data_IF_910066619075
#
_entry.id   IF_910066619075
#
_cell.length_a   1.000
_cell.length_b   1.000
_cell.length_c   1.000
_cell.angle_alpha   90.00
_cell.angle_beta   90.00
_cell.angle_gamma   90.00
#
_symmetry.space_group_name_H-M   'P 1'
#
loop_
_entity.id
_entity.type
_entity.pdbx_description
1 polymer ?
#
# COMPACT_ATOMS: atom_id res chain seq x y z
N UNK A 1 -20.11 -36.27 -7.54
CA UNK A 1 -18.58 -35.03 -6.62
C UNK A 1 -17.85 -36.09 -6.41
N UNK A 2 -16.81 -35.71 -6.40
CA UNK A 2 -15.80 -36.81 -6.37
C UNK A 2 -15.41 -36.70 -5.18
N UNK A 3 -15.23 -38.08 -4.29
CA UNK A 3 -14.96 -37.96 -2.95
C UNK A 3 -13.43 -37.87 -2.40
N UNK A 4 -12.87 -36.58 -2.05
CA UNK A 4 -11.56 -36.58 -1.90
C UNK A 4 -10.61 -37.30 -0.55
N UNK A 5 -10.18 -38.04 -1.14
CA UNK A 5 -9.25 -38.87 0.42
C UNK A 5 -8.86 -37.52 1.81
N UNK A 6 -8.93 -38.16 2.27
CA UNK A 6 -8.18 -37.37 3.90
C UNK A 6 -6.50 -36.99 3.77
N UNK A 7 -6.27 -37.92 2.90
CA UNK A 7 -4.69 -37.73 2.77
C UNK A 7 -4.48 -37.64 1.03
N UNK A 8 -4.39 -36.37 0.93
CA UNK A 8 -3.69 -35.68 -0.38
C UNK A 8 -2.56 -35.18 -0.70
N UNK A 9 -1.76 -34.99 -1.49
CA UNK A 9 -0.36 -34.26 -1.98
C UNK A 9 -0.61 -33.55 -3.64
N UNK A 10 -0.77 -32.95 -3.22
CA UNK A 10 -1.01 -31.97 -4.57
C UNK A 10 1.14 -31.63 -4.86
N UNK A 11 1.40 -31.62 -5.71
CA UNK A 11 2.41 -31.09 -6.52
C UNK A 11 2.23 -29.96 -7.94
N UNK A 12 2.71 -28.76 -7.31
CA UNK A 12 2.61 -27.91 -8.08
C UNK A 12 3.86 -27.92 -8.81
N UNK A 13 4.20 -27.95 -10.13
CA UNK A 13 5.07 -27.05 -11.11
C UNK A 13 4.59 -26.15 -11.68
N UNK A 14 6.05 -24.86 -11.34
CA UNK A 14 5.49 -23.27 -11.82
C UNK A 14 5.82 -23.80 -12.98
N UNK A 15 5.46 -22.93 -14.22
CA UNK A 15 5.82 -22.97 -15.75
C UNK A 15 6.18 -21.74 -16.34
N UNK A 16 7.00 -20.80 -15.20
CA UNK A 16 7.44 -19.46 -15.28
C UNK A 16 8.01 -19.27 -14.04
N UNK A 17 9.22 -18.11 -14.48
CA UNK A 17 9.50 -17.49 -13.11
C UNK A 17 8.83 -16.67 -12.57
N UNK A 18 8.38 -16.50 -11.58
CA UNK A 18 7.46 -15.61 -10.88
C UNK A 18 8.34 -13.76 -10.71
N UNK A 19 7.89 -13.03 -10.29
CA UNK A 19 8.40 -11.67 -9.94
C UNK A 19 8.88 -11.45 -9.04
N UNK A 20 10.29 -10.76 -9.07
CA UNK A 20 11.29 -10.93 -7.43
C UNK A 20 10.42 -10.23 -6.57
N UNK A 21 10.86 -10.34 -5.42
CA UNK A 21 10.37 -10.05 -3.98
C UNK A 21 10.93 -8.43 -3.62
N UNK A 22 11.98 -8.41 -4.45
CA UNK A 22 13.25 -7.00 -4.42
C UNK A 22 11.79 -6.34 -4.79
N UNK A 23 11.65 -4.95 -4.14
CA UNK A 23 10.96 -3.59 -4.64
C UNK A 23 11.10 -3.05 -5.62
N UNK A 24 10.50 -2.59 -6.56
CA UNK A 24 10.72 -1.57 -7.51
C UNK A 24 10.52 -2.92 -8.98
N UNK A 25 9.65 -3.61 -9.26
CA UNK A 25 8.76 -4.12 -9.92
C UNK A 25 8.12 -2.95 -11.51
N UNK A 26 8.60 -3.46 -12.59
CA UNK A 26 8.37 -2.98 -13.40
C UNK A 26 6.72 -2.57 -13.82
N UNK A 27 7.04 -1.61 -14.28
CA UNK A 27 5.34 -0.07 -13.99
C UNK A 27 4.22 -1.07 -15.31
N UNK A 28 4.52 -2.46 -15.87
CA UNK A 28 4.06 -2.62 -16.58
C UNK A 28 3.20 -4.04 -15.75
N UNK A 29 3.87 -4.24 -14.61
CA UNK A 29 3.52 -5.51 -13.58
C UNK A 29 1.82 -4.97 -13.05
N UNK A 30 1.67 -4.08 -13.31
CA UNK A 30 0.44 -3.25 -12.31
C UNK A 30 -0.34 -2.60 -13.67
N UNK A 31 -1.53 -3.05 -13.37
CA UNK A 31 -2.62 -2.09 -14.69
C UNK A 31 -2.64 -0.49 -13.74
N UNK A 32 -2.85 0.02 -14.53
CA UNK A 32 -3.09 1.43 -13.97
C UNK A 32 -3.43 2.76 -15.24
N UNK A 33 -3.78 3.93 -14.80
CA UNK A 33 -4.74 4.94 -15.81
C UNK A 33 -3.54 6.00 -15.91
N UNK A 34 -2.20 5.48 -15.44
CA UNK A 34 -1.36 6.86 -15.34
C UNK A 34 -0.69 7.07 -14.32
N UNK A 35 -1.83 7.06 -13.11
CA UNK A 35 -1.48 6.89 -11.70
C UNK A 35 -0.87 6.18 -11.13
N UNK A 36 0.50 6.35 -10.95
CA UNK A 36 1.19 5.41 -10.60
C UNK A 36 2.54 5.71 -10.32
N UNK A 37 3.25 5.38 -8.76
CA UNK A 37 4.32 5.86 -8.49
C UNK A 37 5.18 4.77 -9.20
N UNK A 38 6.23 5.71 -10.01
CA UNK A 38 6.88 4.60 -11.14
C UNK A 38 7.95 3.90 -10.09
N UNK A 39 8.30 3.06 -10.94
CA UNK A 39 9.61 1.47 -10.39
C UNK A 39 10.84 2.10 -9.68
N UNK A 40 11.14 3.12 -9.52
CA UNK A 40 12.11 3.65 -9.32
C UNK A 40 12.42 4.49 -8.08
N UNK A 41 11.29 5.62 -8.43
CA UNK A 41 10.65 6.07 -6.82
C UNK A 41 9.95 4.91 -5.61
N UNK A 42 9.19 4.03 -6.19
CA UNK A 42 8.73 2.85 -5.59
C UNK A 42 9.74 2.06 -4.66
N UNK A 43 10.39 1.68 -5.68
CA UNK A 43 11.60 1.13 -4.83
C UNK A 43 12.10 2.24 -3.41
N UNK A 44 12.57 3.29 -3.38
CA UNK A 44 12.40 3.80 -3.20
C UNK A 44 11.84 4.28 -1.32
N UNK A 45 10.92 4.72 -1.89
CA UNK A 45 9.84 4.72 -1.06
C UNK A 45 9.48 3.34 -0.03
N UNK A 46 9.12 1.87 -0.40
CA UNK A 46 8.92 0.82 -0.24
C UNK A 46 11.05 1.20 0.51
N UNK A 47 11.80 0.86 0.60
CA UNK A 47 12.90 1.29 1.38
C UNK A 47 12.86 2.13 2.90
N UNK A 48 12.28 3.22 2.35
CA UNK A 48 11.95 4.31 3.56
C UNK A 48 10.82 3.88 4.28
N UNK A 49 9.75 2.65 4.30
CA UNK A 49 8.73 2.31 4.90
C UNK A 49 9.67 1.46 5.52
N UNK A 50 10.45 0.62 5.01
CA UNK A 50 11.06 -0.41 6.02
C UNK A 50 10.44 -1.54 6.49
N UNK A 51 9.05 -2.21 5.50
CA UNK A 51 7.85 -2.80 5.85
C UNK A 51 8.74 -3.94 6.40
N UNK A 52 7.69 -4.69 7.42
CA UNK A 52 8.29 -5.56 8.81
C UNK A 52 7.35 -6.27 8.70
N UNK A 53 7.97 -7.67 9.20
CA UNK A 53 6.71 -8.84 9.52
C UNK A 53 5.60 -8.35 10.36
N UNK A 54 4.38 -8.97 10.51
CA UNK A 54 3.34 -8.61 11.40
C UNK A 54 2.87 -6.76 11.42
N UNK A 55 3.43 -5.85 10.17
CA UNK A 55 3.42 -4.99 10.63
C UNK A 55 1.86 -4.13 9.63
N UNK A 56 1.17 -3.63 10.08
CA UNK A 56 -0.02 -2.86 9.15
C UNK A 56 0.39 -1.43 8.43
N UNK A 57 0.36 -1.84 7.49
CA UNK A 57 0.61 -0.46 6.50
C UNK A 57 -0.91 0.17 6.23
N UNK A 58 -0.95 1.83 6.12
CA UNK A 58 -1.98 2.33 6.00
C UNK A 58 -1.45 2.83 4.30
N UNK A 59 -1.90 2.86 3.16
CA UNK A 59 -1.66 3.60 1.82
C UNK A 59 -2.86 4.31 1.41
N UNK A 60 -2.25 5.91 1.41
CA UNK A 60 -3.66 6.62 1.03
C UNK A 60 -3.04 7.19 -0.02
N UNK A 61 -3.95 7.05 -0.75
CA UNK A 61 -4.35 7.63 -2.08
C UNK A 61 -3.57 6.72 -2.98
N UNK A 62 -3.90 5.13 -3.02
CA UNK A 62 -3.57 4.20 -3.17
C UNK A 62 -3.59 3.99 -4.56
N UNK A 63 -4.18 4.82 -5.87
CA UNK A 63 -3.84 4.42 -7.32
C UNK A 63 -3.99 3.40 -7.72
N UNK A 64 -3.04 2.43 -8.15
CA UNK A 64 -2.45 1.20 -8.33
C UNK A 64 -2.96 0.43 -7.19
N UNK A 65 -2.27 0.49 -6.26
CA UNK A 65 -2.09 0.05 -5.26
C UNK A 65 -0.37 -0.59 -4.82
N UNK A 66 -0.34 -0.22 -5.87
CA UNK A 66 1.67 -0.29 -5.85
C UNK A 66 2.41 -0.31 -5.14
N UNK A 67 2.63 1.11 -4.05
CA UNK A 67 3.07 1.08 -2.84
C UNK A 67 2.75 -0.28 -1.82
N UNK A 68 1.62 -0.55 -1.21
CA UNK A 68 1.01 -1.78 -0.85
C UNK A 68 1.32 -2.68 -1.09
N UNK A 69 1.05 -3.63 -2.23
CA UNK A 69 1.66 -4.31 -3.04
C UNK A 69 2.91 -4.56 -2.75
N UNK A 70 3.89 -4.33 -2.97
CA UNK A 70 5.66 -4.16 -3.08
C UNK A 70 5.79 -4.65 -1.20
N UNK A 71 5.12 -3.38 -0.50
CA UNK A 71 5.28 -3.98 0.57
C UNK A 71 4.74 -5.25 1.45
N UNK A 72 3.62 -5.69 0.81
CA UNK A 72 2.89 -6.99 1.33
C UNK A 72 4.11 -7.93 0.66
N UNK A 73 4.69 -8.05 -0.28
CA UNK A 73 5.84 -9.01 -1.12
C UNK A 73 6.74 -8.81 -0.28
N UNK A 74 7.58 -8.01 0.08
CA UNK A 74 8.45 -7.93 0.63
C UNK A 74 8.53 -8.16 2.00
N UNK A 75 7.48 -9.01 2.51
CA UNK A 75 6.84 -9.14 4.13
C UNK A 75 6.11 -11.06 3.87
N UNK A 76 6.48 -11.68 4.66
CA UNK A 76 5.02 -12.78 4.87
C UNK A 76 3.68 -12.29 5.15
N UNK A 77 3.61 -11.32 6.43
CA UNK A 77 2.40 -11.51 7.72
C UNK A 77 2.58 -10.28 7.46
N UNK A 78 2.86 -9.25 7.22
CA UNK A 78 2.24 -7.87 6.93
C UNK A 78 0.84 -7.51 6.30
N UNK A 79 -0.09 -6.61 6.80
CA UNK A 79 -1.05 -5.93 6.15
C UNK A 79 -1.09 -5.00 5.70
N UNK A 80 -1.86 -4.59 4.66
CA UNK A 80 -2.18 -2.87 4.28
C UNK A 80 -3.46 -3.23 4.17
N UNK A 81 -3.87 -1.70 4.14
CA UNK A 81 -5.05 -0.92 4.17
C UNK A 81 -4.88 0.42 3.23
N UNK A 82 -5.52 -0.38 1.67
CA UNK A 82 -5.23 0.93 0.86
C UNK A 82 -6.41 2.04 1.27
N UNK A 83 -6.84 3.56 1.03
CA UNK A 83 -7.19 4.44 1.04
C UNK A 83 -7.58 4.81 -0.29
N UNK A 84 -8.67 4.84 -1.00
CA UNK A 84 -8.72 5.51 -2.95
C UNK A 84 -10.68 5.79 -2.95
N UNK A 85 -10.28 7.23 -3.31
CA UNK A 85 -11.56 7.55 -3.65
C UNK A 85 -12.14 7.23 -5.28
N UNK A 86 -11.47 7.17 -6.24
CA UNK A 86 -12.12 6.46 -7.02
C UNK A 86 -12.17 4.86 -7.59
N UNK A 87 -13.33 4.74 -7.41
CA UNK A 87 -13.98 3.45 -7.48
C UNK A 87 -13.11 2.65 -8.53
N UNK A 88 -12.93 2.90 -9.65
CA UNK A 88 -12.50 1.85 -10.55
C UNK A 88 -11.57 1.67 -10.32
N UNK A 89 -10.40 2.80 -9.35
CA UNK A 89 -9.12 2.39 -8.81
C UNK A 89 -9.31 1.48 -7.57
N UNK A 90 -10.09 1.41 -6.67
CA UNK A 90 -10.16 0.27 -6.02
C UNK A 90 -10.52 -0.84 -6.78
N UNK A 91 -11.31 -1.16 -7.52
CA UNK A 91 -11.55 -2.27 -8.21
C UNK A 91 -10.15 -2.90 -8.66
N UNK A 92 -9.22 -2.03 -9.71
CA UNK A 92 -7.76 -1.95 -9.95
C UNK A 92 -6.86 -2.73 -9.29
N UNK A 93 -6.92 -1.83 -7.92
CA UNK A 93 -5.95 -2.00 -6.83
C UNK A 93 -5.86 -4.05 -6.41
N UNK A 94 -7.52 -4.17 -6.22
CA UNK A 94 -7.88 -5.60 -6.18
C UNK A 94 -7.28 -6.67 -7.26
N UNK A 95 -7.32 -6.06 -8.48
CA UNK A 95 -6.86 -6.77 -9.17
C UNK A 95 -5.12 -7.01 -9.60
N UNK A 96 -4.80 -5.97 -8.99
CA UNK A 96 -3.41 -6.25 -8.96
C UNK A 96 -2.91 -6.56 -7.69
N UNK A 97 -3.60 -6.70 -6.64
CA UNK A 97 -3.62 -7.30 -5.34
C UNK A 97 -3.22 -8.91 -5.31
N UNK A 98 -4.35 -9.84 -6.60
CA UNK A 98 -4.51 -11.04 -6.69
C UNK A 98 -3.62 -11.19 -8.14
N UNK A 99 -3.36 -10.76 -8.86
CA UNK A 99 -2.27 -10.85 -10.04
C UNK A 99 -1.13 -10.78 -9.53
N UNK A 100 -0.91 -10.68 -8.34
CA UNK A 100 0.62 -10.14 -7.58
C UNK A 100 0.62 -11.06 -6.11
N UNK A 101 -0.47 -11.33 -6.31
CA UNK A 101 -0.70 -12.51 -4.75
C UNK A 101 -0.56 -12.34 -3.52
N UNK A 102 -1.22 -10.97 -3.38
CA UNK A 102 -1.16 -10.46 -1.89
C UNK A 102 -2.46 -10.35 -1.06
N UNK A 103 -3.36 -10.49 -2.42
CA UNK A 103 -5.10 -10.07 -2.12
C UNK A 103 -5.78 -10.34 -0.77
N UNK A 104 -5.05 -11.48 -0.13
CA UNK A 104 -5.67 -11.91 1.27
C UNK A 104 -5.18 -11.24 2.17
N UNK A 105 -4.33 -10.52 2.55
CA UNK A 105 -3.69 -9.37 2.98
C UNK A 105 -3.60 -7.95 3.27
N UNK A 106 -4.44 -7.39 1.73
CA UNK A 106 -5.05 -6.41 1.25
C UNK A 106 -6.49 -6.00 1.43
N UNK A 107 -6.67 -4.83 2.21
CA UNK A 107 -8.20 -4.35 2.34
C UNK A 107 -8.13 -3.38 1.39
N UNK A 108 -9.03 -2.86 0.95
CA UNK A 108 -9.22 -1.40 -0.07
C UNK A 108 -10.87 -0.61 0.55
N UNK A 109 -10.79 0.41 1.27
CA UNK A 109 -11.46 1.01 1.65
C UNK A 109 -11.64 2.88 0.40
N UNK A 110 -12.77 3.21 0.74
CA UNK A 110 -13.06 4.59 0.19
C UNK A 110 -12.02 6.05 0.76
N UNK A 111 -12.57 7.19 0.34
CA UNK A 111 -11.79 7.73 0.72
C UNK A 111 -11.10 7.91 1.92
N UNK A 112 -10.15 8.78 1.68
CA UNK A 112 -9.41 9.57 3.43
C UNK A 112 -9.91 10.79 3.51
N UNK A 113 -10.19 11.59 4.53
CA UNK A 113 -9.76 10.47 5.90
C UNK A 113 -10.90 10.34 6.21
N UNK A 114 -12.32 10.36 5.42
CA UNK A 114 -13.64 9.62 6.36
C UNK A 114 -13.52 8.02 6.30
N UNK A 115 -12.96 7.34 5.74
CA UNK A 115 -13.13 6.02 6.04
C UNK A 115 -11.70 5.62 7.36
N UNK A 116 -11.05 6.38 7.58
CA UNK A 116 -10.26 6.21 8.59
C UNK A 116 -11.07 5.48 10.19
N UNK A 117 -12.35 5.17 9.71
CA UNK A 117 -12.63 4.93 11.15
C UNK A 117 -13.70 3.66 10.51
N UNK A 118 -13.71 3.15 9.97
CA UNK A 118 -14.09 1.52 8.90
C UNK A 118 -12.89 0.92 9.46
N UNK A 119 -11.72 1.09 9.38
CA UNK A 119 -10.90 0.33 9.83
C UNK A 119 -9.73 -0.04 11.52
N UNK A 120 -10.60 -0.97 12.29
CA UNK A 120 -10.26 -1.16 14.13
C UNK A 120 -8.77 -0.99 14.45
N UNK A 121 -8.19 -1.46 13.24
CA UNK A 121 -6.32 -1.28 13.96
C UNK A 121 -5.75 -0.01 13.20
N UNK A 122 -4.93 0.84 14.59
CA UNK A 122 -4.15 1.55 13.78
C UNK A 122 -2.72 0.88 13.06
N UNK A 123 -2.35 2.40 12.10
CA UNK A 123 -1.26 1.38 11.28
C UNK A 123 0.21 1.45 12.10
N UNK A 124 1.13 0.51 12.17
CA UNK A 124 2.45 0.88 11.94
C UNK A 124 3.81 1.69 11.38
N UNK A 125 2.50 1.66 9.81
CA UNK A 125 3.37 2.78 8.66
C UNK A 125 2.53 2.98 8.31
N UNK A 126 2.81 4.34 7.77
CA UNK A 126 1.52 5.06 6.67
C UNK A 126 2.36 5.62 5.52
N UNK A 127 2.11 5.19 4.28
CA UNK A 127 2.60 5.63 2.76
C UNK A 127 0.94 7.26 2.75
N UNK A 128 1.41 7.86 2.19
CA UNK A 128 0.71 9.15 1.42
C UNK A 128 1.05 9.45 0.55
N UNK A 129 0.71 8.96 -0.81
CA UNK A 129 0.76 8.97 -2.31
C UNK A 129 0.40 9.84 -2.82
N UNK A 130 -1.23 10.40 -2.31
CA UNK A 130 -1.92 11.49 -2.92
C UNK A 130 -3.10 12.11 -1.52
N UNK A 131 -3.00 13.27 -2.17
CA UNK A 131 -4.64 13.53 -1.28
C UNK A 131 -4.24 14.22 0.33
N UNK A 132 -2.43 14.82 0.22
CA UNK A 132 -1.99 15.35 1.22
C UNK A 132 -2.68 16.74 1.55
N UNK A 133 -3.06 17.49 0.58
CA UNK A 133 -3.87 19.01 1.06
C UNK A 133 -4.88 18.88 0.99
N UNK A 134 -5.86 17.63 1.46
CA UNK A 134 -6.69 17.73 1.68
C UNK A 134 -7.06 17.78 3.28
N UNK A 135 -8.41 18.35 3.79
CA UNK A 135 -8.21 18.67 5.07
C UNK A 135 -8.35 17.12 6.15
N UNK A 136 -7.59 16.92 7.19
CA UNK A 136 -7.79 15.99 8.11
C UNK A 136 -6.94 14.47 7.40
N UNK A 137 -6.69 14.49 5.85
CA UNK A 137 -5.60 13.30 5.28
C UNK A 137 -4.49 13.58 6.71
N UNK A 138 -3.80 13.93 6.39
CA UNK A 138 -2.22 13.88 7.32
C UNK A 138 -2.83 14.07 8.95
N UNK A 139 -3.23 15.05 9.26
CA UNK A 139 -4.00 15.16 10.33
C UNK A 139 -4.25 13.69 11.81
N UNK A 140 -5.47 13.40 11.22
CA UNK A 140 -5.90 12.08 11.44
C UNK A 140 -5.40 10.91 11.30
N UNK A 141 -5.03 10.93 10.27
CA UNK A 141 -3.91 9.64 10.28
C UNK A 141 -2.44 9.56 10.95
N UNK A 142 -1.84 11.00 11.59
CA UNK A 142 -0.63 10.82 12.35
C UNK A 142 -1.24 10.70 13.59
N UNK A 143 -2.09 10.84 13.99
CA UNK A 143 -2.99 10.62 15.22
C UNK A 143 -3.44 9.18 15.62
N UNK A 144 -3.80 8.53 14.70
CA UNK A 144 -3.53 6.73 14.15
C UNK A 144 -2.45 6.35 14.59
N UNK A 145 -1.44 6.84 14.04
CA UNK A 145 0.18 6.06 13.56
C UNK A 145 0.59 5.63 15.25
N UNK A 146 0.94 4.26 15.06
CA UNK A 146 1.36 3.87 16.13
C UNK A 146 2.61 4.59 16.96
N UNK A 147 2.75 4.90 18.34
CA UNK A 147 4.21 5.30 18.73
C UNK A 147 4.86 4.41 18.13
N UNK A 148 6.22 4.56 17.68
CA UNK A 148 7.36 4.10 16.85
C UNK A 148 7.07 3.55 15.54
N UNK A 149 5.66 4.22 14.85
CA UNK A 149 5.25 3.85 13.86
C UNK A 149 6.35 4.90 12.91
N UNK A 150 5.97 4.48 11.46
CA UNK A 150 6.63 5.25 10.30
C UNK A 150 5.99 6.34 9.28
N UNK A 151 6.19 7.32 8.79
CA UNK A 151 5.26 7.86 7.92
C UNK A 151 6.30 8.11 6.71
N UNK A 152 5.83 8.34 5.49
CA UNK A 152 6.19 8.52 4.41
C UNK A 152 5.26 9.05 3.30
N UNK A 153 5.93 10.16 2.84
CA UNK A 153 5.04 11.29 2.12
C UNK A 153 6.02 11.48 0.33
N UNK A 154 4.86 11.04 -0.18
CA UNK A 154 5.27 11.22 -1.62
C UNK A 154 4.60 12.83 -2.13
N UNK A 155 5.43 14.19 -2.19
CA UNK A 155 4.63 15.25 -2.79
C UNK A 155 4.97 15.03 -4.24
N UNK A 156 4.51 15.72 -5.00
CA UNK A 156 3.97 15.95 -6.76
C UNK A 156 3.45 16.90 -7.40
N UNK A 157 3.12 17.43 -6.20
CA UNK A 157 2.81 19.33 -6.67
C UNK A 157 3.24 20.54 -5.94
N UNK A 158 3.50 21.72 -6.49
CA UNK A 158 4.20 22.80 -5.35
C UNK A 158 2.89 22.39 -4.32
N UNK A 159 2.17 22.66 -4.10
CA UNK A 159 1.16 22.84 -3.00
C UNK A 159 1.58 21.68 -2.36
N UNK A 160 2.06 20.39 -2.50
CA UNK A 160 1.67 19.16 -1.41
C UNK A 160 3.49 19.46 -0.97
N UNK A 161 4.24 20.03 -1.74
CA UNK A 161 5.48 20.06 -1.40
C UNK A 161 6.12 20.79 -0.19
N UNK A 162 5.08 22.30 -0.71
CA UNK A 162 5.35 23.33 0.32
C UNK A 162 4.11 23.21 2.06
N UNK A 163 3.18 22.26 1.81
CA UNK A 163 2.50 21.29 2.94
C UNK A 163 3.66 20.44 3.85
N UNK A 164 4.46 19.95 3.03
CA UNK A 164 5.33 18.99 3.03
C UNK A 164 6.18 19.44 4.12
N UNK A 165 7.00 20.99 4.01
CA UNK A 165 7.73 21.40 4.58
C UNK A 165 7.50 21.52 5.53
N UNK A 166 6.05 22.39 5.92
CA UNK A 166 5.52 22.94 6.90
C UNK A 166 5.84 21.99 8.37
N UNK A 167 4.55 20.51 7.05
CA UNK A 167 4.70 19.64 8.20
C UNK A 167 6.18 18.93 8.62
N UNK A 168 7.37 19.13 7.98
CA UNK A 168 8.63 18.60 8.78
C UNK A 168 9.51 19.52 9.45
N UNK A 169 8.66 20.65 9.29
CA UNK A 169 9.32 21.62 10.52
C UNK A 169 8.49 21.66 11.83
N UNK A 170 7.60 20.92 11.60
CA UNK A 170 6.51 20.81 12.90
C UNK A 170 6.70 19.54 13.55
N UNK A 171 7.20 18.24 12.84
CA UNK A 171 6.87 17.40 13.25
C UNK A 171 8.46 16.20 12.98
N UNK A 172 9.21 17.20 12.42
CA UNK A 172 10.63 16.69 12.20
C UNK A 172 11.02 15.62 11.18
N UNK A 173 12.09 15.03 10.69
CA UNK A 173 11.84 14.58 9.82
C UNK A 173 13.14 15.01 8.79
#
# INVERSE_FOLDING_TARGET
PQVVSVLNVIAVVPQRQGWARTPGLPDSAFSHDGQLTKSHIRALTVAALAPREGETLWDIGGGAGSVAIECLRATNTGKAVCFEADEIRRGRILKNARKLGVAHRLAVQGAAPDNYTSVPDNPDVIFIGGGLTMLGVFADAWNRLKVGGRMVINAVTIESEQQLWQLKQRYGG
#
